data_IF_197120417401
#
_entry.id   IF_197120417401
#
_cell.length_a   1.000
_cell.length_b   1.000
_cell.length_c   1.000
_cell.angle_alpha   90.00
_cell.angle_beta   90.00
_cell.angle_gamma   90.00
#
_symmetry.space_group_name_H-M   'P 1'
#
loop_
_entity.id
_entity.type
_entity.pdbx_description
1 polymer ?
#
# COMPACT_ATOMS: atom_id res chain seq x y z
N UNK A 1 -10.29 13.11 -7.63
CA UNK A 1 -9.99 12.03 -6.46
C UNK A 1 -9.08 13.16 -5.49
N UNK A 2 -9.44 13.31 -4.11
CA UNK A 2 -9.11 13.54 -3.15
C UNK A 2 -8.13 12.78 -2.31
N UNK A 3 -7.27 13.63 -1.63
CA UNK A 3 -5.94 13.04 -0.90
C UNK A 3 -6.62 11.66 -0.02
N UNK A 4 -7.64 11.98 0.35
CA UNK A 4 -8.28 11.13 1.11
C UNK A 4 -8.72 10.04 0.81
N UNK A 5 -9.49 9.92 -0.73
CA UNK A 5 -9.80 8.90 -1.48
C UNK A 5 -8.62 8.21 -1.87
N UNK A 6 -7.44 8.88 -2.49
CA UNK A 6 -6.43 8.50 -2.64
C UNK A 6 -5.73 7.08 -1.79
N UNK A 7 -5.21 8.06 -0.23
CA UNK A 7 -5.20 7.39 0.75
C UNK A 7 -6.02 5.62 1.05
N UNK A 8 -7.42 6.41 0.75
CA UNK A 8 -8.02 4.82 1.10
C UNK A 8 -7.83 3.90 0.10
N UNK A 9 -7.57 4.41 -0.97
CA UNK A 9 -7.41 3.07 -2.11
C UNK A 9 -6.03 2.44 -2.21
N UNK A 10 -5.24 3.31 -1.64
CA UNK A 10 -3.70 2.78 -1.30
C UNK A 10 -4.30 2.05 -0.01
N UNK A 11 -4.66 1.45 0.59
CA UNK A 11 -4.96 0.45 2.03
C UNK A 11 -5.97 -0.15 1.52
N UNK A 12 -6.75 0.18 0.95
CA UNK A 12 -7.10 -0.85 0.30
C UNK A 12 -6.92 -1.91 -0.88
N UNK A 13 -5.57 -1.11 -1.55
CA UNK A 13 -4.95 -2.47 -2.39
C UNK A 13 -3.71 -3.31 -1.16
N UNK A 14 -3.26 -2.19 -0.23
CA UNK A 14 -2.28 -3.05 1.06
C UNK A 14 -2.92 -4.56 1.10
N UNK A 15 -4.32 -3.73 1.73
CA UNK A 15 -5.01 -5.01 2.78
C UNK A 15 -5.35 -6.57 1.39
N UNK A 16 -5.46 -5.98 -0.31
CA UNK A 16 -5.65 -7.06 -0.95
C UNK A 16 -4.45 -7.88 -1.16
N UNK A 17 -3.07 -7.47 -1.02
CA UNK A 17 -2.07 -7.94 -1.35
C UNK A 17 -1.72 -8.62 -0.25
N UNK A 18 -1.63 -8.39 1.08
CA UNK A 18 -1.67 -9.05 2.11
C UNK A 18 -2.08 -10.17 2.26
N UNK A 19 -4.06 -10.07 1.76
CA UNK A 19 -4.78 -11.65 1.57
C UNK A 19 -3.77 -12.61 0.62
N UNK A 20 -3.77 -11.62 -0.66
CA UNK A 20 -3.09 -12.45 -1.59
C UNK A 20 -1.38 -13.78 -1.27
N UNK A 21 -0.67 -12.74 -0.48
CA UNK A 21 0.63 -13.21 0.10
C UNK A 21 -0.09 -14.41 0.97
N UNK A 22 -0.84 -14.31 2.26
CA UNK A 22 -1.21 -15.22 2.61
C UNK A 22 -1.80 -16.20 2.14
N UNK A 23 -2.62 -16.32 1.21
CA UNK A 23 -3.15 -17.42 0.32
C UNK A 23 -2.19 -17.96 -0.41
N UNK A 24 -1.24 -17.40 -0.72
CA UNK A 24 0.12 -17.95 -1.67
C UNK A 24 0.93 -18.57 -0.97
N UNK A 25 1.14 -18.05 0.30
CA UNK A 25 1.95 -18.99 1.13
C UNK A 25 1.39 -19.93 1.65
N UNK A 26 0.05 -20.28 1.96
CA UNK A 26 -0.58 -21.26 2.81
C UNK A 26 -0.51 -22.66 1.43
N UNK A 27 -1.02 -21.97 0.21
CA UNK A 27 -1.01 -22.62 -1.08
C UNK A 27 0.80 -23.43 -1.10
N UNK A 28 1.38 -22.78 -0.42
CA UNK A 28 3.15 -23.49 -0.45
C UNK A 28 4.10 -23.04 -2.16
N UNK A 29 3.56 -21.48 -2.19
CA UNK A 29 4.66 -20.99 -3.50
C UNK A 29 5.61 -20.81 -2.55
N UNK A 30 6.08 -20.37 -1.47
CA UNK A 30 7.01 -19.86 -0.85
C UNK A 30 8.03 -21.32 -0.62
N UNK A 31 7.54 -22.39 -1.01
CA UNK A 31 8.45 -23.27 -0.88
C UNK A 31 9.78 -23.56 -1.63
N UNK A 32 9.52 -22.56 -3.32
CA UNK A 32 10.76 -22.69 -3.80
C UNK A 32 11.18 -21.65 -4.38
N UNK A 33 12.45 -21.35 -4.88
CA UNK A 33 12.87 -20.15 -5.00
C UNK A 33 11.76 -18.96 -5.73
N UNK A 34 11.37 -19.33 -6.86
CA UNK A 34 10.32 -18.91 -7.40
C UNK A 34 9.34 -18.28 -6.87
N UNK A 35 8.82 -18.63 -5.92
CA UNK A 35 7.83 -18.78 -5.10
C UNK A 35 7.45 -18.05 -3.97
N UNK A 36 9.55 -17.74 -3.31
CA UNK A 36 10.14 -17.14 -2.40
C UNK A 36 10.07 -15.68 -3.13
N UNK A 37 10.37 -15.38 -4.34
CA UNK A 37 10.72 -14.10 -5.16
C UNK A 37 9.55 -13.76 -5.70
N UNK A 38 8.49 -14.21 -5.96
CA UNK A 38 7.16 -13.93 -6.14
C UNK A 38 6.77 -13.15 -4.86
N UNK A 39 6.47 -13.79 -3.74
CA UNK A 39 6.12 -13.54 -2.27
C UNK A 39 6.82 -12.31 -2.10
N UNK A 40 7.88 -12.33 -2.19
CA UNK A 40 8.94 -10.90 -1.92
C UNK A 40 8.73 -9.98 -2.95
N UNK A 41 8.52 -10.04 -4.23
CA UNK A 41 7.68 -8.71 -4.33
C UNK A 41 6.52 -8.02 -4.32
N UNK A 42 5.67 -9.68 -3.92
CA UNK A 42 4.43 -8.61 -3.29
C UNK A 42 4.29 -7.84 -2.27
N UNK A 43 5.19 -8.22 -1.21
CA UNK A 43 5.26 -7.92 0.05
C UNK A 43 5.97 -6.47 -0.25
N UNK A 44 7.21 -6.20 -1.12
CA UNK A 44 7.29 -4.84 -1.41
C UNK A 44 6.39 -3.96 -1.95
N UNK A 45 5.48 -4.61 -2.56
CA UNK A 45 4.06 -3.61 -3.01
C UNK A 45 3.50 -3.53 -2.21
N UNK A 46 2.93 -3.94 -0.90
CA UNK A 46 2.14 -4.11 -0.06
C UNK A 46 2.49 -2.47 0.99
N UNK A 47 4.10 -2.94 1.02
CA UNK A 47 4.82 -2.19 1.67
C UNK A 47 4.39 -0.49 1.27
N UNK A 48 5.01 -0.61 0.06
CA UNK A 48 4.58 0.90 -1.08
C UNK A 48 3.49 1.45 -0.77
N UNK A 49 2.29 0.37 -0.65
CA UNK A 49 0.92 1.06 -0.79
C UNK A 49 0.41 1.60 0.77
N UNK A 50 1.16 0.55 1.59
CA UNK A 50 1.31 1.17 3.35
C UNK A 50 1.69 2.18 3.35
N UNK A 51 3.05 2.71 2.71
CA UNK A 51 4.02 4.00 3.01
C UNK A 51 3.27 5.11 1.98
N UNK A 52 2.55 4.84 1.14
CA UNK A 52 2.10 5.77 0.64
C UNK A 52 0.90 6.27 0.83
N UNK A 53 0.08 5.41 1.40
CA UNK A 53 -1.05 6.10 2.02
C UNK A 53 -0.85 6.60 3.85
N UNK A 54 0.20 6.06 4.57
CA UNK A 54 0.35 6.83 5.27
C UNK A 54 0.80 8.18 4.96
N UNK A 55 1.48 8.49 4.22
CA UNK A 55 2.15 9.82 3.72
C UNK A 55 0.99 10.30 3.59
N UNK A 56 0.21 9.87 2.59
CA UNK A 56 -1.27 11.06 2.10
C UNK A 56 -1.73 11.28 3.26
N UNK A 57 -2.24 10.45 4.15
CA UNK A 57 -3.10 10.79 5.78
C UNK A 57 -2.44 11.95 5.98
N UNK A 58 -0.76 11.92 6.41
CA UNK A 58 0.17 12.78 7.01
C UNK A 58 -0.28 13.75 6.30
N UNK A 59 -0.32 14.00 5.03
CA UNK A 59 -0.55 15.55 4.93
C UNK A 59 -1.62 15.85 4.73
N UNK A 60 -3.04 15.16 4.80
CA UNK A 60 -4.19 15.44 4.49
C UNK A 60 -4.30 16.15 6.27
N UNK A 61 -4.11 15.24 7.32
CA UNK A 61 -4.05 15.78 8.76
C UNK A 61 -3.30 16.63 8.92
N UNK A 62 -1.94 17.21 8.00
CA UNK A 62 -1.54 18.39 8.85
C UNK A 62 -1.76 19.58 7.83
N UNK A 63 -2.99 19.32 7.14
CA UNK A 63 -3.43 20.57 6.59
C UNK A 63 -3.11 21.14 5.24
N UNK A 64 -1.94 20.26 4.81
CA UNK A 64 -0.86 20.84 3.25
C UNK A 64 -1.56 21.22 2.62
N UNK A 65 -2.54 20.40 2.02
CA UNK A 65 -3.20 20.17 0.72
C UNK A 65 -4.79 20.83 0.77
N UNK A 66 -4.71 21.25 2.32
CA UNK A 66 -6.32 21.64 2.61
C UNK A 66 -6.35 22.73 2.74
N UNK A 67 -5.54 23.67 2.77
CA UNK A 67 -4.63 24.93 2.17
C UNK A 67 -4.39 25.61 1.11
N UNK A 68 -4.79 26.38 0.35
CA UNK A 68 -4.54 26.79 -0.79
C UNK A 68 -3.55 27.50 -1.04
N UNK A 69 -3.00 28.17 0.40
CA UNK A 69 -1.50 28.68 0.08
C UNK A 69 -0.21 27.66 0.14
N UNK A 70 -1.07 26.75 0.27
CA UNK A 70 -0.07 25.72 0.18
C UNK A 70 0.29 24.93 -0.92
N UNK A 71 -0.28 25.42 -2.08
CA UNK A 71 -0.38 24.81 -3.48
C UNK A 71 0.22 25.84 -4.60
N UNK A 72 0.27 26.68 -3.90
CA UNK A 72 0.99 27.61 -4.99
C UNK A 72 2.43 27.60 -5.46
#
# INVERSE_FOLDING_TARGET
MTLQEMSHTYRSQHAALRQRIRALTAAGVGEDTRGRIRIRRLEEMAKENRDLAALLEHYYERGYLKNERYTL
#
